data_IF_281073282034
#
_entry.id   IF_281073282034
#
_cell.length_a   1.000
_cell.length_b   1.000
_cell.length_c   1.000
_cell.angle_alpha   90.00
_cell.angle_beta   90.00
_cell.angle_gamma   90.00
#
_symmetry.space_group_name_H-M   'P 1'
#
loop_
_entity.id
_entity.type
_entity.pdbx_description
1 polymer ?
#
# COMPACT_ATOMS: atom_id res chain seq x y z
N UNK A 1 -4.00 3.29 8.24
CA UNK A 1 -3.54 3.76 7.10
C UNK A 1 -4.36 3.75 5.75
N UNK A 2 -3.90 3.26 5.10
CA UNK A 2 -3.83 3.22 3.43
C UNK A 2 -5.65 2.67 3.46
N UNK A 3 -5.77 2.08 3.86
CA UNK A 3 -7.02 1.54 4.12
C UNK A 3 -8.49 2.44 4.15
N UNK A 4 -8.15 3.31 5.12
CA UNK A 4 -8.81 4.67 5.39
C UNK A 4 -9.19 5.65 4.31
N UNK A 5 -8.15 5.20 3.23
CA UNK A 5 -8.43 6.89 2.07
C UNK A 5 -8.89 5.80 1.21
N UNK A 6 -9.18 4.65 0.78
CA UNK A 6 -10.13 3.99 0.50
C UNK A 6 -11.70 4.47 -0.38
N UNK A 7 -12.16 4.36 -0.95
CA UNK A 7 -13.68 4.34 -0.90
C UNK A 7 -14.47 3.09 -0.23
N UNK A 8 -13.97 2.16 0.14
CA UNK A 8 -14.73 1.13 0.80
C UNK A 8 -13.45 0.14 1.63
N UNK A 9 -14.28 -0.46 2.68
CA UNK A 9 -13.73 -2.00 3.40
C UNK A 9 -14.72 -2.88 3.63
N UNK A 10 -14.56 -4.32 2.58
CA UNK A 10 -15.51 -5.14 3.49
C UNK A 10 -14.57 -6.08 4.11
N UNK A 11 -15.04 -6.75 5.26
CA UNK A 11 -14.58 -7.68 6.22
C UNK A 11 -14.47 -8.90 6.11
N UNK A 12 -16.05 -9.25 5.50
CA UNK A 12 -16.21 -10.92 5.86
C UNK A 12 -17.14 -10.90 4.48
N UNK A 13 -17.37 -11.94 3.89
CA UNK A 13 -17.55 -12.76 2.61
C UNK A 13 -19.79 -12.60 3.08
N UNK A 14 -20.00 -11.94 1.96
CA UNK A 14 -21.39 -10.92 1.86
C UNK A 14 -21.56 -10.42 3.11
N UNK A 15 -21.01 -9.84 3.68
CA UNK A 15 -20.89 -8.91 4.75
C UNK A 15 -21.34 -7.35 3.87
N UNK A 16 -21.42 -6.55 4.21
CA UNK A 16 -21.62 -4.82 4.50
C UNK A 16 -20.07 -4.46 3.91
N UNK A 17 -20.27 -3.81 2.83
CA UNK A 17 -18.35 -2.78 2.51
C UNK A 17 -19.01 -1.50 3.52
N UNK A 18 -17.70 -0.97 4.11
CA UNK A 18 -17.69 0.28 5.12
C UNK A 18 -17.07 0.93 4.18
N UNK A 19 -17.75 2.20 4.34
CA UNK A 19 -17.50 3.48 3.35
C UNK A 19 -16.38 4.26 4.51
N UNK A 20 -15.37 4.30 3.31
CA UNK A 20 -14.26 4.66 4.06
C UNK A 20 -13.77 6.55 3.25
N UNK A 21 -12.85 7.51 3.21
CA UNK A 21 -12.65 8.94 2.85
C UNK A 21 -13.04 9.14 1.54
N UNK A 22 -12.81 7.90 0.95
CA UNK A 22 -13.17 8.01 -1.20
C UNK A 22 -12.00 8.57 -1.83
N UNK A 23 -10.92 8.82 -0.81
CA UNK A 23 -9.39 9.79 -1.33
C UNK A 23 -8.83 9.02 -2.77
N UNK A 24 -8.45 7.39 -2.21
CA UNK A 24 -8.15 6.43 -3.30
C UNK A 24 -9.44 6.17 -4.06
N UNK A 25 -9.41 6.07 -5.52
CA UNK A 25 -10.54 5.47 -6.19
C UNK A 25 -10.38 3.84 -5.87
N UNK A 26 -10.15 2.99 -5.03
CA UNK A 26 -10.27 2.02 -4.76
C UNK A 26 -10.97 1.23 -3.58
N UNK A 27 -11.46 0.29 -3.84
CA UNK A 27 -12.08 -0.82 -2.38
C UNK A 27 -10.70 -1.88 -1.99
N UNK A 28 -10.84 -2.01 -0.65
CA UNK A 28 -9.82 -2.90 -0.17
C UNK A 28 -11.05 -4.17 0.54
N UNK A 29 -10.84 -5.29 0.83
CA UNK A 29 -11.16 -6.35 1.65
C UNK A 29 -10.43 -7.19 2.14
N UNK A 30 -10.73 -7.91 2.95
CA UNK A 30 -10.09 -8.89 3.87
C UNK A 30 -10.58 -10.29 3.44
N UNK A 31 -11.79 -10.43 2.26
CA UNK A 31 -12.41 -11.68 2.14
C UNK A 31 -10.91 -12.26 1.23
N UNK A 32 -11.04 -13.82 1.87
CA UNK A 32 -9.77 -14.33 0.85
C UNK A 32 -8.72 -13.87 1.25
N UNK A 33 -8.11 -12.88 1.92
CA UNK A 33 -7.08 -12.39 2.33
C UNK A 33 -5.91 -13.37 2.88
N UNK A 34 -4.45 -13.22 2.49
CA UNK A 34 -3.94 -13.37 3.48
C UNK A 34 -3.55 -13.03 3.90
N UNK A 35 -2.28 -13.47 5.19
CA UNK A 35 -1.15 -12.49 6.30
C UNK A 35 -0.13 -12.12 4.64
N UNK A 36 -0.07 -11.29 4.75
CA UNK A 36 1.44 -10.04 3.93
C UNK A 36 2.64 -9.58 5.53
N UNK A 37 2.95 -10.30 5.73
CA UNK A 37 4.04 -9.84 6.53
C UNK A 37 5.63 -10.20 5.45
N UNK A 38 6.21 -8.99 6.11
CA UNK A 38 7.87 -8.84 5.97
C UNK A 38 8.36 -7.70 6.25
N UNK A 39 9.98 -8.04 5.52
CA UNK A 39 10.84 -6.51 5.34
C UNK A 39 10.61 -6.32 3.90
N UNK A 40 10.05 -4.95 3.38
CA UNK A 40 10.07 -4.76 2.30
C UNK A 40 11.25 -3.47 1.96
N UNK A 41 11.72 -3.50 0.71
CA UNK A 41 12.32 -2.51 -0.14
C UNK A 41 11.69 -1.82 -1.08
N UNK A 42 11.26 -0.62 -0.89
CA UNK A 42 10.47 0.15 -1.85
C UNK A 42 11.71 0.99 -2.80
N UNK A 43 11.87 1.06 -4.01
CA UNK A 43 12.40 1.47 -5.26
C UNK A 43 11.23 2.54 -5.72
N UNK A 44 11.21 3.89 -5.57
CA UNK A 44 10.47 5.19 -5.98
C UNK A 44 11.37 5.88 -6.64
N UNK A 45 11.46 6.06 -8.13
CA UNK A 45 12.12 7.57 -8.63
C UNK A 45 13.47 7.68 -8.43
N UNK A 46 13.88 6.64 -8.27
CA UNK A 46 15.62 6.71 -7.89
C UNK A 46 15.30 6.18 -6.74
N UNK A 47 14.74 6.04 -5.62
CA UNK A 47 14.79 6.24 -3.60
C UNK A 47 14.82 5.11 -3.67
N UNK A 48 15.49 4.64 -2.57
CA UNK A 48 15.35 3.42 -2.17
C UNK A 48 14.88 3.95 -0.46
N UNK A 49 13.82 3.00 -0.18
CA UNK A 49 13.41 3.26 1.30
C UNK A 49 12.86 1.46 1.84
N UNK A 50 13.10 1.29 2.82
CA UNK A 50 13.05 0.56 3.83
C UNK A 50 12.07 0.59 5.08
N UNK A 51 10.93 -0.70 4.86
CA UNK A 51 9.86 -0.55 6.03
C UNK A 51 9.41 -1.90 6.42
N UNK A 52 8.05 -2.30 6.48
CA UNK A 52 7.92 -3.96 6.83
C UNK A 52 6.68 -3.43 6.74
N UNK A 53 5.59 -4.70 5.81
CA UNK A 53 4.13 -4.92 5.76
C UNK A 53 3.69 -5.60 6.59
N UNK A 54 2.43 -5.72 6.98
CA UNK A 54 1.93 -6.77 8.11
C UNK A 54 0.24 -6.11 7.58
N UNK A 55 -0.46 -6.40 7.23
CA UNK A 55 -1.79 -6.47 6.84
C UNK A 55 -3.11 -8.06 6.27
N UNK A 56 -4.04 -8.26 6.53
CA UNK A 56 -4.76 -8.74 6.03
C UNK A 56 -5.54 -8.46 5.20
N UNK A 57 -5.35 -7.53 4.31
CA UNK A 57 -6.29 -7.06 3.35
C UNK A 57 -5.76 -6.80 2.18
N UNK A 58 -6.45 -7.12 0.69
CA UNK A 58 -6.18 -6.70 -0.64
C UNK A 58 -6.79 -5.56 -1.23
N UNK A 59 -6.17 -4.92 -2.27
CA UNK A 59 -7.16 -4.05 -2.53
C UNK A 59 -7.61 -4.32 -4.07
N UNK A 60 -9.19 -4.11 -3.90
CA UNK A 60 -10.06 -4.48 -5.08
C UNK A 60 -9.34 -4.35 -5.89
N UNK A 61 -9.63 -5.29 -7.84
CA UNK A 61 -9.43 -4.56 -8.89
C UNK A 61 -8.00 -3.76 -8.97
N UNK A 62 -7.07 -4.23 -8.36
CA UNK A 62 -5.49 -3.60 -8.20
C UNK A 62 -4.98 -2.76 -9.58
N UNK A 63 -5.37 -3.39 -10.74
CA UNK A 63 -5.02 -2.56 -11.86
C UNK A 63 -5.75 -1.31 -12.12
N UNK A 64 -6.91 -1.19 -11.43
CA UNK A 64 -7.63 0.31 -11.99
C UNK A 64 -7.20 1.69 -10.92
N UNK A 65 -5.83 1.51 -10.65
CA UNK A 65 -4.90 2.52 -10.13
C UNK A 65 -3.48 1.55 -9.69
N UNK A 66 -2.47 2.08 -11.11
CA UNK A 66 -1.45 1.75 -10.88
C UNK A 66 -0.33 1.78 -9.68
N UNK A 67 0.73 1.13 -9.25
CA UNK A 67 1.45 1.43 -8.14
C UNK A 67 2.43 2.46 -8.47
N UNK A 68 2.84 3.30 -8.07
CA UNK A 68 4.33 4.33 -8.47
C UNK A 68 5.57 3.36 -8.31
N UNK A 69 5.16 2.87 -7.55
CA UNK A 69 6.65 2.08 -6.75
C UNK A 69 6.78 0.71 -7.04
N UNK A 70 8.14 0.05 -7.20
CA UNK A 70 8.04 -1.77 -6.68
C UNK A 70 8.86 -1.95 -5.48
N UNK A 71 8.14 -2.65 -4.92
CA UNK A 71 8.76 -3.62 -3.96
C UNK A 71 9.34 -4.68 -4.02
N UNK A 72 10.44 -5.06 -2.99
CA UNK A 72 11.10 -6.25 -3.15
C UNK A 72 10.93 -6.61 -1.34
N UNK A 73 11.12 -8.31 -1.68
CA UNK A 73 11.42 -9.00 -0.30
C UNK A 73 12.83 -8.52 0.03
N UNK A 74 13.39 -8.62 1.30
CA UNK A 74 14.65 -8.75 2.18
C UNK A 74 15.85 -9.64 1.42
N UNK A 75 14.87 -10.62 0.65
CA UNK A 75 15.83 -10.99 -0.63
C UNK A 75 16.01 -11.05 -2.27
N UNK A 76 15.69 -9.61 -2.14
CA UNK A 76 15.29 -9.21 -3.37
C UNK A 76 14.54 -9.66 -4.54
N UNK A 77 13.29 -10.51 -4.09
CA UNK A 77 12.54 -10.46 -4.72
C UNK A 77 10.98 -9.79 -5.02
N UNK A 78 11.04 -9.74 -5.95
CA UNK A 78 9.72 -8.54 -6.35
C UNK A 78 8.11 -9.23 -5.79
N UNK A 79 7.62 -8.43 -4.54
CA UNK A 79 6.14 -8.76 -4.02
C UNK A 79 5.36 -7.65 -5.17
N UNK A 80 3.84 -8.08 -5.30
CA UNK A 80 3.21 -7.34 -5.67
C UNK A 80 1.97 -6.40 -4.93
N UNK A 81 3.16 -5.97 -3.68
CA UNK A 81 2.46 -5.02 -2.48
C UNK A 81 2.77 -3.65 -3.43
N UNK A 82 1.51 -2.92 -3.48
CA UNK A 82 1.47 -1.16 -4.26
C UNK A 82 2.10 -0.08 -3.12
N UNK A 83 2.12 0.39 -3.95
CA UNK A 83 2.39 2.23 -3.19
C UNK A 83 1.60 3.46 -4.17
N UNK A 84 0.64 3.52 -3.63
CA UNK A 84 -0.15 4.42 -4.76
C UNK A 84 0.39 6.01 -4.38
N UNK A 85 0.06 6.96 -5.61
CA UNK A 85 0.31 8.21 -5.08
C UNK A 85 -1.01 8.68 -5.75
N UNK A 86 -1.91 10.01 -5.11
CA UNK A 86 -2.52 10.61 -5.61
C UNK A 86 -2.88 12.30 -5.36
N UNK A 87 -2.28 12.92 -5.68
CA UNK A 87 -1.72 14.43 -5.89
C UNK A 87 -1.17 14.18 -5.21
N UNK A 88 -1.00 15.27 -3.51
CA UNK A 88 0.07 15.35 -2.89
C UNK A 88 -0.05 14.00 -1.88
N UNK A 89 -0.75 12.75 -1.85
CA UNK A 89 -1.08 11.46 -1.10
C UNK A 89 -0.26 10.48 -1.76
N UNK A 90 0.57 9.78 -0.23
CA UNK A 90 1.13 9.07 -1.31
C UNK A 90 1.08 8.19 -0.08
N UNK A 91 0.28 6.88 -0.51
CA UNK A 91 -0.65 5.69 0.01
C UNK A 91 -0.08 4.13 0.00
N UNK A 92 0.15 3.23 1.23
CA UNK A 92 0.49 2.10 0.63
C UNK A 92 0.68 1.28 1.74
N UNK A 93 0.32 -0.34 1.92
CA UNK A 93 0.52 -0.96 3.16
C UNK A 93 1.66 -0.61 4.26
N UNK A 94 2.99 -0.54 2.81
CA UNK A 94 4.20 -0.91 3.98
C UNK A 94 4.28 0.57 5.09
N UNK A 95 4.93 -0.01 5.95
CA UNK A 95 5.22 1.34 6.91
C UNK A 95 6.60 1.06 6.56
N UNK A 96 7.00 2.86 6.20
CA UNK A 96 8.16 2.78 6.20
C UNK A 96 9.43 3.76 7.53
N UNK A 97 10.03 3.28 7.50
CA UNK A 97 11.51 3.50 8.56
C UNK A 97 12.30 5.01 8.59
N UNK A 98 11.80 5.85 9.19
CA UNK A 98 12.06 7.13 8.78
C UNK A 98 13.54 7.51 9.81
N UNK A 99 13.72 6.48 10.33
CA UNK A 99 15.27 6.81 10.97
C UNK A 99 16.30 6.62 9.63
N UNK A 100 15.94 6.27 8.77
CA UNK A 100 17.34 5.45 7.50
C UNK A 100 17.22 7.02 6.69
N UNK A 101 16.20 7.45 6.27
CA UNK A 101 15.68 8.41 5.40
C UNK A 101 14.58 9.21 5.89
N UNK A 102 15.14 10.12 5.04
CA UNK A 102 14.64 11.73 4.45
C UNK A 102 13.49 11.01 3.90
N UNK A 103 11.89 11.01 4.44
CA UNK A 103 10.60 10.86 4.08
C UNK A 103 10.07 11.93 3.27
N UNK A 104 10.40 13.29 3.62
CA UNK A 104 9.86 14.28 3.10
C UNK A 104 10.55 14.22 1.78
N UNK A 105 12.02 13.69 0.93
CA UNK A 105 12.44 14.01 -0.26
C UNK A 105 11.01 12.90 -1.09
N UNK A 106 10.15 11.99 -0.69
CA UNK A 106 9.59 11.47 -1.66
C UNK A 106 8.38 12.46 -2.06
N UNK A 107 7.75 13.78 -1.77
CA UNK A 107 7.43 14.36 -2.81
C UNK A 107 8.04 15.30 -3.36
N UNK A 108 9.39 15.42 -3.24
CA UNK A 108 10.27 16.78 -4.11
C UNK A 108 10.69 15.73 -5.69
N UNK A 109 10.21 14.26 -6.09
CA UNK A 109 10.26 13.55 -6.89
C UNK A 109 9.00 13.70 -7.67
#
# INVERSE_FOLDING_TARGET
GMMFLTRSLTVRQGGTAYAMTGILPLDCTMVGARLHLGYRRIEYKGMELRGHEFHYSNVVAPDAMPSVAKQFTARGMEVSTPLYRYKNVIAGYTHLYWGETDILKLWKV
#
